data_IF_483074462350
#
_entry.id   IF_483074462350
#
_cell.length_a   1.000
_cell.length_b   1.000
_cell.length_c   1.000
_cell.angle_alpha   90.00
_cell.angle_beta   90.00
_cell.angle_gamma   90.00
#
_symmetry.space_group_name_H-M   'P 1'
#
loop_
_entity.id
_entity.type
_entity.pdbx_description
1 polymer ?
#
# COMPACT_ATOMS: atom_id res chain seq x y z
N UNK A 1 0.61 5.36 27.03
CA UNK A 1 1.48 5.99 26.85
C UNK A 1 0.62 6.19 25.12
N UNK A 2 1.19 6.90 24.50
CA UNK A 2 1.08 7.18 23.02
C UNK A 2 1.77 6.13 22.45
N UNK A 3 2.20 5.52 21.30
CA UNK A 3 2.84 4.37 20.42
C UNK A 3 3.54 5.35 19.36
N UNK A 4 4.72 5.33 18.83
CA UNK A 4 5.16 5.77 17.64
C UNK A 4 4.96 4.85 16.52
N UNK A 5 4.34 6.15 15.35
CA UNK A 5 3.96 4.87 14.37
C UNK A 5 5.04 5.44 12.79
N UNK A 6 4.81 4.99 12.14
CA UNK A 6 5.98 4.65 10.70
C UNK A 6 4.42 4.18 9.73
N UNK A 7 4.39 5.65 8.96
CA UNK A 7 3.91 5.83 7.90
C UNK A 7 4.81 4.91 6.88
N UNK A 8 4.27 4.03 5.68
CA UNK A 8 5.05 3.61 4.95
C UNK A 8 4.46 3.54 3.32
N UNK A 9 4.83 3.99 2.36
CA UNK A 9 4.61 4.23 0.81
C UNK A 9 4.46 2.52 0.28
N UNK A 10 3.15 2.44 -0.29
CA UNK A 10 3.43 1.10 -1.62
C UNK A 10 4.52 1.00 -2.24
N UNK A 11 4.47 1.51 -3.21
CA UNK A 11 4.89 1.81 -4.82
C UNK A 11 6.18 2.74 -4.30
N UNK A 12 7.43 1.82 -4.86
CA UNK A 12 9.18 2.42 -4.80
C UNK A 12 9.61 2.62 -3.28
N UNK A 13 8.97 1.70 -1.71
CA UNK A 13 9.15 1.69 -0.59
C UNK A 13 8.68 0.18 -0.18
N UNK A 14 7.25 -0.24 -0.62
CA UNK A 14 7.00 -1.67 -0.40
C UNK A 14 7.67 -2.66 -1.71
N UNK A 15 6.95 -2.05 -2.50
CA UNK A 15 7.34 -2.97 -3.91
C UNK A 15 7.93 -1.90 -4.69
N UNK A 16 9.04 -2.49 -5.88
CA UNK A 16 9.10 -1.95 -6.59
C UNK A 16 8.30 -0.74 -7.64
N UNK A 17 8.66 0.22 -7.69
CA UNK A 17 7.59 1.15 -8.86
C UNK A 17 7.64 0.72 -10.08
N UNK A 18 7.08 -0.43 -10.79
CA UNK A 18 6.67 -0.41 -12.35
C UNK A 18 5.72 0.53 -12.97
N UNK A 19 4.67 1.72 -11.73
CA UNK A 19 4.15 1.93 -12.59
C UNK A 19 2.46 1.23 -12.52
N UNK A 20 1.51 1.68 -11.53
CA UNK A 20 0.36 0.75 -11.96
C UNK A 20 0.03 -0.51 -11.62
N UNK A 21 0.78 -1.03 -10.67
CA UNK A 21 0.85 -2.29 -10.68
C UNK A 21 0.13 -2.50 -9.23
N UNK A 22 -0.55 -3.77 -10.20
CA UNK A 22 -1.82 -4.17 -9.91
C UNK A 22 -2.39 -5.85 -10.16
N UNK A 23 -1.10 -6.49 -10.20
CA UNK A 23 -1.18 -7.77 -10.36
C UNK A 23 0.07 -8.41 -9.68
N UNK A 24 -0.13 -9.85 -9.09
CA UNK A 24 0.81 -10.47 -8.30
C UNK A 24 1.84 -10.59 -8.81
N UNK A 25 2.15 -10.64 -10.21
CA UNK A 25 3.28 -11.27 -11.51
C UNK A 25 3.80 -9.73 -11.53
N UNK A 26 3.43 -8.86 -11.37
CA UNK A 26 4.40 -7.11 -11.31
C UNK A 26 4.68 -6.89 -10.19
N UNK A 27 4.27 -7.73 -9.25
CA UNK A 27 4.71 -7.23 -7.47
C UNK A 27 5.94 -7.94 -6.95
N UNK A 28 7.13 -6.98 -7.60
CA UNK A 28 8.37 -7.46 -6.89
C UNK A 28 9.02 -6.18 -5.53
N UNK A 29 8.93 -7.36 -4.84
CA UNK A 29 9.39 -6.58 -3.28
C UNK A 29 10.51 -6.07 -3.39
N UNK A 30 10.79 -4.74 -2.47
CA UNK A 30 12.19 -4.07 -2.37
C UNK A 30 12.92 -5.12 -1.13
N UNK A 31 14.25 -4.62 -2.04
CA UNK A 31 15.00 -5.45 -0.81
C UNK A 31 15.33 -5.17 0.38
N UNK A 32 14.93 -6.36 1.35
CA UNK A 32 14.85 -6.39 2.70
C UNK A 32 13.85 -5.44 3.36
N UNK A 33 12.72 -5.51 2.51
CA UNK A 33 11.34 -5.02 3.09
C UNK A 33 11.03 -5.51 4.24
N UNK A 34 10.72 -6.76 4.19
CA UNK A 34 10.42 -7.60 5.30
C UNK A 34 11.59 -7.95 6.70
N UNK A 35 12.48 -7.66 6.55
CA UNK A 35 13.58 -7.33 7.71
C UNK A 35 13.24 -6.20 8.19
N UNK A 36 12.81 -5.00 7.77
CA UNK A 36 13.16 -3.87 8.05
C UNK A 36 11.87 -3.14 8.74
N UNK A 37 10.41 -4.06 8.16
CA UNK A 37 9.43 -3.68 8.80
C UNK A 37 9.09 -4.25 9.71
N UNK A 38 9.60 -5.62 9.80
CA UNK A 38 9.61 -6.73 11.44
C UNK A 38 11.05 -5.91 12.57
N UNK A 39 11.95 -5.61 12.15
CA UNK A 39 12.52 -4.30 13.09
C UNK A 39 11.80 -3.18 13.92
N UNK A 40 10.79 -2.32 12.50
CA UNK A 40 10.62 -1.57 13.31
C UNK A 40 9.23 -2.33 14.25
N UNK A 41 7.92 -3.15 13.85
CA UNK A 41 7.67 -3.57 15.13
C UNK A 41 8.08 -4.31 15.90
N UNK A 42 9.65 -4.97 16.54
CA UNK A 42 9.82 -5.27 17.61
C UNK A 42 10.74 -4.26 18.34
N UNK A 43 10.84 -3.08 18.01
CA UNK A 43 11.07 -1.72 18.18
C UNK A 43 9.98 -1.08 18.83
N UNK A 44 8.43 -1.55 18.81
CA UNK A 44 7.81 -1.11 19.30
C UNK A 44 6.51 -0.02 18.84
N UNK A 45 6.79 0.34 16.93
CA UNK A 45 6.09 1.01 16.38
C UNK A 45 4.89 0.50 15.67
N UNK A 46 4.14 1.58 15.54
CA UNK A 46 2.77 1.10 15.04
C UNK A 46 3.24 0.89 13.47
N UNK A 47 3.04 -0.08 12.62
CA UNK A 47 2.97 -0.06 10.93
C UNK A 47 1.96 0.71 10.13
N UNK A 48 1.86 1.40 9.41
CA UNK A 48 0.72 1.87 8.44
C UNK A 48 1.50 2.51 7.53
N UNK A 49 0.65 1.16 6.83
CA UNK A 49 0.65 1.90 4.62
C UNK A 49 -0.55 2.93 4.59
N UNK A 50 0.24 3.86 3.62
CA UNK A 50 -0.78 5.01 3.33
C UNK A 50 -0.11 4.67 1.86
N UNK A 51 -0.83 4.67 0.92
CA UNK A 51 -0.89 4.76 -0.70
C UNK A 51 -1.79 6.05 -1.50
N UNK A 52 -0.83 6.01 -2.57
CA UNK A 52 -1.79 6.73 -3.84
C UNK A 52 -2.70 5.96 -4.92
N UNK A 53 -3.06 5.66 -5.50
CA UNK A 53 -3.79 4.45 -6.43
C UNK A 53 -4.44 4.71 -7.58
N UNK A 54 -4.06 6.45 -7.98
CA UNK A 54 -4.75 7.10 -9.32
C UNK A 54 -5.43 5.83 -10.56
N UNK A 55 -4.12 4.63 -10.42
CA UNK A 55 -4.86 4.00 -11.61
C UNK A 55 -6.20 3.26 -11.18
N UNK A 56 -6.60 3.08 -10.03
CA UNK A 56 -8.34 3.18 -10.01
C UNK A 56 -9.15 4.23 -10.83
N UNK A 57 -9.19 5.45 -10.41
CA UNK A 57 -9.97 6.47 -10.99
C UNK A 57 -9.23 6.80 -12.45
N UNK A 58 -8.47 6.17 -13.23
CA UNK A 58 -8.01 6.22 -14.67
C UNK A 58 -8.27 5.14 -15.48
N UNK A 59 -8.72 4.26 -14.28
CA UNK A 59 -9.61 3.12 -15.44
C UNK A 59 -8.55 2.07 -15.60
N UNK A 60 -7.26 1.90 -15.13
CA UNK A 60 -6.11 0.88 -15.58
C UNK A 60 -6.19 -0.33 -14.82
N UNK A 61 -7.00 -0.46 -13.50
CA UNK A 61 -7.31 -1.70 -13.00
C UNK A 61 -8.57 -0.86 -11.61
N UNK A 62 -9.61 -2.39 -11.25
CA UNK A 62 -11.00 -1.69 -10.40
C UNK A 62 -10.21 -1.98 -8.96
N UNK A 63 -11.19 -1.16 -8.29
CA UNK A 63 -10.86 -1.54 -6.77
C UNK A 63 -10.76 -2.75 -6.17
N UNK A 64 -11.83 -3.44 -6.70
CA UNK A 64 -11.75 -4.87 -6.07
C UNK A 64 -10.20 -5.56 -6.61
N UNK A 65 -9.49 -5.94 -7.73
CA UNK A 65 -8.66 -5.58 -7.86
C UNK A 65 -7.30 -5.37 -6.81
N UNK A 66 -7.18 -3.83 -6.38
CA UNK A 66 -6.32 -3.39 -5.85
C UNK A 66 -6.23 -4.06 -4.47
N UNK A 67 -7.93 -4.11 -3.85
CA UNK A 67 -7.96 -4.79 -2.65
C UNK A 67 -7.50 -6.35 -2.46
N UNK A 68 -8.04 -7.22 -3.61
CA UNK A 68 -7.33 -8.84 -3.85
C UNK A 68 -5.56 -8.74 -3.44
N UNK A 69 -4.97 -7.57 -4.70
CA UNK A 69 -3.69 -7.19 -4.25
C UNK A 69 -2.99 -7.26 -2.77
N UNK A 70 -3.99 -6.29 -2.36
CA UNK A 70 -3.41 -5.88 -1.22
C UNK A 70 -3.51 -6.54 0.01
N UNK A 71 -4.70 -7.88 -0.19
CA UNK A 71 -4.79 -8.59 0.68
C UNK A 71 -3.96 -9.62 0.79
N UNK A 72 -3.59 -10.28 -0.73
CA UNK A 72 -1.90 -11.06 -0.77
C UNK A 72 -0.75 -10.28 -0.34
N UNK A 73 -0.71 -9.23 -0.63
CA UNK A 73 0.51 -8.41 0.22
C UNK A 73 0.50 -8.26 1.28
N UNK A 74 -0.57 -7.75 2.38
CA UNK A 74 -0.64 -8.15 3.30
C UNK A 74 -0.60 -9.54 4.44
N UNK A 75 -1.11 -10.79 3.38
CA UNK A 75 -0.92 -12.13 3.70
C UNK A 75 1.11 -12.32 4.07
N UNK A 76 1.62 -11.97 2.63
CA UNK A 76 3.08 -12.14 2.56
C UNK A 76 3.84 -11.75 3.50
N UNK A 77 3.40 -10.50 4.60
CA UNK A 77 3.38 -9.59 4.70
C UNK A 77 3.53 -10.34 7.01
N UNK A 78 2.47 -11.06 7.22
CA UNK A 78 2.30 -12.04 7.60
C UNK A 78 2.84 -13.18 7.78
N UNK A 79 3.34 -13.73 7.12
CA UNK A 79 3.92 -14.96 7.23
C UNK A 79 5.32 -14.57 7.02
N UNK A 80 6.06 -13.25 6.97
CA UNK A 80 6.94 -12.85 7.25
C UNK A 80 7.45 -12.51 8.95
N UNK A 81 6.38 -12.28 9.77
CA UNK A 81 6.12 -12.04 11.16
C UNK A 81 5.48 -10.39 11.40
N UNK A 82 5.01 -9.84 10.12
CA UNK A 82 4.89 -8.44 10.19
C UNK A 82 3.39 -8.82 10.29
N UNK A 83 2.74 -7.53 10.89
CA UNK A 83 1.09 -6.92 10.75
C UNK A 83 1.71 -5.33 10.79
N UNK A 84 0.77 -5.19 10.24
CA UNK A 84 0.16 -3.53 9.91
C UNK A 84 -0.92 -3.07 10.93
N UNK A 85 -0.78 -2.51 11.23
CA UNK A 85 -1.56 -1.32 11.86
C UNK A 85 -2.70 -0.56 11.16
N UNK A 86 -2.16 -0.75 10.29
CA UNK A 86 -3.56 0.05 9.34
C UNK A 86 -3.22 0.15 7.92
N UNK A 87 -4.21 -0.13 6.45
CA UNK A 87 -4.03 0.04 5.58
C UNK A 87 -4.74 1.28 4.69
N UNK A 88 -4.23 2.42 4.18
CA UNK A 88 -5.16 3.20 3.71
C UNK A 88 -4.88 3.22 2.35
N UNK A 89 -5.04 3.65 1.67
CA UNK A 89 -5.49 4.00 -0.20
C UNK A 89 -6.16 5.74 -0.44
N UNK A 90 -6.23 6.06 -1.25
CA UNK A 90 -6.79 7.11 -2.38
C UNK A 90 -6.67 6.76 -3.76
N UNK A 91 -7.93 6.54 -3.86
CA UNK A 91 -8.51 5.80 -5.21
C UNK A 91 -8.67 7.04 -6.21
N UNK A 92 -8.76 8.41 -5.79
CA UNK A 92 -9.01 9.53 -6.35
C UNK A 92 -7.84 10.00 -7.38
N UNK A 93 -8.31 10.92 -8.33
CA UNK A 93 -8.01 11.45 -9.35
C UNK A 93 -8.47 12.88 -9.74
N UNK A 94 -8.07 14.11 -9.88
CA UNK A 94 -8.60 14.91 -10.73
C UNK A 94 -9.35 14.88 -12.16
N UNK A 95 -8.36 14.18 -12.67
CA UNK A 95 -8.40 13.55 -14.20
C UNK A 95 -8.85 12.11 -14.44
N UNK A 96 -9.71 11.73 -13.75
CA UNK A 96 -10.51 10.59 -12.91
C UNK A 96 -11.23 10.09 -14.22
N UNK A 97 -12.05 9.23 -13.86
CA UNK A 97 -12.94 8.49 -14.39
C UNK A 97 -14.30 8.65 -13.64
N UNK A 98 -15.97 8.40 -13.43
CA UNK A 98 -16.86 8.44 -12.79
C UNK A 98 -16.86 9.02 -11.13
N UNK A 99 -17.22 7.81 -10.12
CA UNK A 99 -17.28 8.44 -8.67
C UNK A 99 -15.91 8.93 -8.43
N UNK A 100 -14.50 7.85 -8.93
CA UNK A 100 -13.34 8.47 -8.64
C UNK A 100 -12.81 9.74 -9.26
N UNK A 101 -13.40 10.31 -9.77
CA UNK A 101 -12.76 11.84 -10.43
C UNK A 101 -13.42 12.79 -9.82
N UNK A 102 -12.02 13.29 -8.83
CA UNK A 102 -12.56 14.40 -7.77
C UNK A 102 -11.21 14.81 -7.34
N UNK A 103 -11.12 16.04 -6.58
CA UNK A 103 -10.07 16.55 -6.27
C UNK A 103 -10.13 16.05 -4.63
N UNK A 104 -9.53 15.67 -3.63
CA UNK A 104 -9.37 15.14 -2.80
C UNK A 104 -8.21 15.28 -1.78
N UNK A 105 -8.65 15.79 -0.52
CA UNK A 105 -7.74 15.92 0.77
C UNK A 105 -7.13 14.49 1.41
N UNK A 106 -7.24 13.55 0.76
CA UNK A 106 -7.06 12.13 1.29
C UNK A 106 -5.45 11.91 0.99
N UNK A 107 -4.21 12.72 0.92
CA UNK A 107 -3.76 12.61 0.18
C UNK A 107 -2.27 13.15 1.11
#
# INVERSE_FOLDING_TARGET
MAKPAVFIDRDGVINVDHGYVHTTDDFEYVEGVFAACKKLKEMGYLLVLVTNQSGIARGMFTEDEFLSLTEWMDWNFVDNGVEFDGIYYCPHHPEGQGDYRQECDCR
#
